data_IF_304146866754
#
_entry.id   IF_304146866754
#
_cell.length_a   1.000
_cell.length_b   1.000
_cell.length_c   1.000
_cell.angle_alpha   90.00
_cell.angle_beta   90.00
_cell.angle_gamma   90.00
#
_symmetry.space_group_name_H-M   'P 1'
#
loop_
_entity.id
_entity.type
_entity.pdbx_description
1 polymer ?
#
# COMPACT_ATOMS: atom_id res chain seq x y z
N UNK A 1 18.71 69.97 43.53
CA UNK A 1 17.27 69.57 43.79
C UNK A 1 17.20 67.99 43.62
N UNK A 2 17.99 67.22 44.12
CA UNK A 2 18.07 66.37 45.47
C UNK A 2 17.50 64.68 45.38
N UNK A 3 17.81 64.06 45.46
CA UNK A 3 19.37 63.72 45.20
C UNK A 3 19.52 62.00 45.93
N UNK A 4 20.30 61.49 45.79
CA UNK A 4 21.45 61.41 46.81
C UNK A 4 21.30 59.62 47.63
N UNK A 5 22.43 58.82 47.52
CA UNK A 5 23.32 58.13 46.98
C UNK A 5 23.18 56.50 46.28
N UNK A 6 24.64 56.22 45.95
CA UNK A 6 25.15 55.06 46.00
C UNK A 6 26.75 54.95 46.70
N UNK A 7 27.59 54.19 47.36
CA UNK A 7 27.25 52.32 46.53
C UNK A 7 27.53 51.76 47.98
N UNK A 8 28.25 50.89 48.02
CA UNK A 8 29.72 50.01 47.79
C UNK A 8 29.71 49.52 47.47
N UNK A 9 31.15 48.35 47.77
CA UNK A 9 31.31 47.16 46.56
C UNK A 9 32.70 46.81 47.84
N UNK A 10 32.23 45.22 48.71
CA UNK A 10 33.17 44.54 48.99
C UNK A 10 33.24 42.70 49.10
N UNK A 11 34.32 41.40 48.30
CA UNK A 11 34.46 40.95 48.99
C UNK A 11 34.87 40.24 50.29
N UNK A 12 34.79 39.27 50.61
CA UNK A 12 36.07 38.56 50.23
C UNK A 12 35.55 36.77 49.87
N UNK A 13 36.81 36.06 49.34
CA UNK A 13 36.80 34.40 49.34
C UNK A 13 36.88 33.49 50.41
N UNK A 14 36.81 32.36 50.43
CA UNK A 14 37.68 31.32 50.84
C UNK A 14 37.11 29.69 50.92
N UNK A 15 37.91 28.90 50.73
CA UNK A 15 37.33 27.39 49.96
C UNK A 15 36.90 27.10 51.52
N UNK A 16 36.42 26.09 51.25
CA UNK A 16 36.27 24.57 52.56
C UNK A 16 35.35 23.19 52.02
N UNK A 17 36.27 22.57 51.20
CA UNK A 17 36.03 20.94 51.40
C UNK A 17 35.08 20.38 52.41
N UNK A 18 34.57 19.73 51.73
CA UNK A 18 33.31 18.55 52.45
C UNK A 18 33.39 17.35 52.34
N UNK A 19 33.38 16.16 51.79
CA UNK A 19 32.79 15.00 51.36
C UNK A 19 31.52 14.40 51.81
N UNK A 20 30.72 13.94 50.58
CA UNK A 20 30.43 12.59 50.50
C UNK A 20 28.61 12.99 51.63
N UNK A 21 27.31 12.67 50.66
CA UNK A 21 26.38 12.32 50.61
C UNK A 21 25.85 11.68 49.53
N UNK A 22 25.56 10.37 49.05
CA UNK A 22 24.67 10.06 47.90
C UNK A 22 22.88 10.38 47.74
N UNK A 23 22.56 10.97 46.43
CA UNK A 23 21.87 11.40 46.07
C UNK A 23 21.44 11.28 44.72
N UNK A 24 20.85 9.73 44.43
CA UNK A 24 20.86 9.29 43.26
C UNK A 24 19.78 9.80 42.38
N UNK A 25 20.16 11.14 41.31
CA UNK A 25 19.05 11.65 40.99
C UNK A 25 18.81 11.09 39.40
N UNK A 26 17.89 10.56 39.45
CA UNK A 26 16.77 9.35 38.80
C UNK A 26 16.82 10.53 37.31
N UNK A 27 17.53 10.62 36.08
CA UNK A 27 17.24 11.15 34.57
C UNK A 27 16.18 10.27 34.53
N UNK A 28 14.91 11.06 34.59
CA UNK A 28 13.51 10.71 33.91
C UNK A 28 13.86 10.96 32.44
N UNK A 29 13.93 9.78 31.82
CA UNK A 29 14.17 9.24 30.35
C UNK A 29 12.18 9.65 29.80
N UNK A 30 12.19 10.42 29.15
CA UNK A 30 10.90 10.96 28.40
C UNK A 30 10.78 9.54 27.40
N UNK A 31 9.82 8.37 27.87
CA UNK A 31 9.76 7.56 27.15
C UNK A 31 9.13 8.44 25.49
N UNK A 32 9.75 8.73 24.60
CA UNK A 32 8.45 8.94 23.52
C UNK A 32 8.40 7.91 22.64
N UNK A 33 7.32 7.14 22.96
CA UNK A 33 6.93 5.91 22.24
C UNK A 33 5.93 6.52 20.92
N UNK A 34 6.47 6.17 20.05
CA UNK A 34 6.25 6.18 18.71
C UNK A 34 4.07 5.68 18.67
N UNK A 35 3.34 6.71 18.77
CA UNK A 35 2.06 6.68 19.07
C UNK A 35 1.69 5.51 17.64
N UNK A 36 1.00 4.71 18.49
CA UNK A 36 0.76 3.73 17.31
C UNK A 36 -0.78 3.93 16.55
N UNK A 37 -0.58 4.63 15.56
CA UNK A 37 -1.46 4.56 14.50
C UNK A 37 -1.92 3.98 13.89
N UNK A 38 -1.99 1.92 14.34
CA UNK A 38 -2.30 1.75 13.44
C UNK A 38 -4.11 1.02 13.25
N UNK A 39 -4.14 2.26 12.73
CA UNK A 39 -6.00 2.11 12.18
C UNK A 39 -5.49 1.07 11.15
N UNK A 40 -6.48 0.16 10.95
CA UNK A 40 -6.36 -1.16 10.14
C UNK A 40 -6.84 -0.60 8.52
N UNK A 41 -5.80 0.48 8.17
CA UNK A 41 -6.03 0.94 6.67
C UNK A 41 -5.69 -0.65 5.48
N UNK A 42 -7.26 -0.78 5.62
CA UNK A 42 -7.51 -1.76 4.39
C UNK A 42 -7.58 -1.03 2.74
N UNK A 43 -6.17 -1.36 2.45
CA UNK A 43 -6.21 -0.26 1.33
C UNK A 43 -6.89 -1.54 0.15
N UNK A 44 -7.70 -0.84 -0.77
CA UNK A 44 -8.79 -1.37 -1.60
C UNK A 44 -8.50 -1.89 -2.55
N UNK A 45 -7.29 -2.71 -2.83
CA UNK A 45 -7.08 -3.60 -4.15
C UNK A 45 -7.53 -5.01 -3.33
N UNK A 46 -8.62 -5.40 -4.18
CA UNK A 46 -9.03 -6.55 -4.14
C UNK A 46 -8.33 -7.32 -4.61
N UNK A 47 -8.60 -8.53 -3.90
CA UNK A 47 -7.49 -9.65 -4.88
C UNK A 47 -8.48 -10.55 -6.05
N UNK A 48 -8.05 -10.74 -7.04
CA UNK A 48 -9.06 -11.51 -8.00
C UNK A 48 -9.29 -12.58 -6.94
N UNK A 49 -10.63 -12.91 -7.59
CA UNK A 49 -11.47 -14.10 -6.75
C UNK A 49 -11.23 -15.28 -6.72
N UNK A 50 -10.09 -16.02 -6.25
CA UNK A 50 -9.35 -17.11 -5.90
C UNK A 50 -9.84 -17.84 -5.61
N UNK A 51 -10.62 -19.49 -6.65
CA UNK A 51 -11.70 -20.19 -6.33
C UNK A 51 -11.45 -21.38 -4.85
N UNK A 52 -11.96 -21.60 -4.33
CA UNK A 52 -11.24 -22.36 -2.54
C UNK A 52 -11.43 -22.97 -3.33
N UNK A 53 -9.89 -23.88 -2.51
CA UNK A 53 -9.20 -25.13 -2.48
C UNK A 53 -10.27 -26.16 -1.83
N UNK A 54 -10.30 -27.01 -2.09
CA UNK A 54 -11.17 -27.79 -0.96
C UNK A 54 -10.55 -28.68 -0.19
N UNK A 55 -11.47 -29.10 1.37
CA UNK A 55 -10.06 -29.17 2.47
C UNK A 55 -9.88 -31.05 1.94
N UNK A 56 -8.54 -31.59 2.45
CA UNK A 56 -8.28 -32.96 1.95
C UNK A 56 -9.37 -33.33 3.88
N UNK A 57 -10.15 -34.84 2.99
CA UNK A 57 -9.89 -35.44 4.17
C UNK A 57 -9.01 -36.71 4.18
N UNK A 58 -8.92 -36.92 5.14
CA UNK A 58 -7.76 -38.65 5.75
C UNK A 58 -8.78 -39.67 5.73
N UNK A 59 -8.65 -40.64 5.27
CA UNK A 59 -9.06 -42.06 5.35
C UNK A 59 -8.93 -43.45 4.83
N UNK A 60 -8.35 -44.01 5.11
CA UNK A 60 -8.23 -45.30 5.11
C UNK A 60 -9.33 -46.29 4.35
N UNK A 61 -8.78 -47.16 3.18
CA UNK A 61 -8.44 -49.03 3.33
C UNK A 61 -10.51 -49.46 3.48
N UNK A 62 -10.82 -50.29 2.49
CA UNK A 62 -11.04 -51.62 2.37
C UNK A 62 -10.98 -52.25 1.11
N UNK A 63 -11.14 -53.64 1.02
CA UNK A 63 -10.97 -54.71 0.06
C UNK A 63 -12.38 -55.37 -0.80
N UNK A 64 -12.12 -55.50 -1.80
CA UNK A 64 -13.07 -56.84 -2.67
C UNK A 64 -14.35 -57.20 -2.47
N UNK A 65 -14.66 -57.48 -4.28
CA UNK A 65 -15.36 -58.70 -5.05
C UNK A 65 -16.69 -58.43 -5.19
N UNK A 66 -16.36 -59.03 -6.47
CA UNK A 66 -18.08 -59.55 -6.97
C UNK A 66 -19.64 -59.19 -7.31
N UNK A 67 -19.32 -58.90 -9.00
CA UNK A 67 -19.92 -59.12 -10.29
C UNK A 67 -21.66 -59.10 -9.18
N UNK A 68 -22.38 -59.12 -10.45
CA UNK A 68 -23.23 -59.36 -10.96
C UNK A 68 -24.12 -58.60 -12.09
N UNK A 69 -24.44 -58.81 -13.84
CA UNK A 69 -25.65 -58.85 -14.58
C UNK A 69 -25.99 -57.37 -14.79
N UNK A 70 -26.07 -56.71 -15.81
CA UNK A 70 -27.15 -56.73 -17.13
C UNK A 70 -28.01 -56.23 -16.78
N UNK A 71 -28.78 -55.08 -17.90
CA UNK A 71 -29.58 -55.01 -18.30
C UNK A 71 -29.39 -53.49 -19.02
N UNK A 72 -30.65 -52.61 -19.64
CA UNK A 72 -29.95 -53.02 -21.21
C UNK A 72 -29.92 -51.16 -22.03
N UNK A 73 -29.54 -51.18 -22.75
CA UNK A 73 -29.28 -49.99 -23.61
C UNK A 73 -30.64 -49.03 -24.07
N UNK A 74 -30.22 -47.72 -23.65
CA UNK A 74 -31.14 -46.46 -24.38
C UNK A 74 -30.58 -45.54 -24.66
N UNK A 75 -30.63 -45.72 -26.17
CA UNK A 75 -30.40 -45.02 -27.13
C UNK A 75 -31.11 -43.35 -26.91
N UNK A 76 -30.25 -42.33 -27.00
CA UNK A 76 -30.82 -41.36 -27.35
C UNK A 76 -30.59 -40.91 -28.66
N UNK A 77 -31.63 -39.65 -29.27
CA UNK A 77 -31.01 -39.33 -30.66
C UNK A 77 -30.42 -38.08 -30.52
N UNK A 78 -29.38 -38.40 -31.97
CA UNK A 78 -28.98 -37.11 -32.57
C UNK A 78 -29.75 -35.67 -32.91
N UNK A 79 -28.93 -34.83 -31.86
CA UNK A 79 -30.17 -33.52 -32.34
C UNK A 79 -29.03 -33.07 -33.86
N UNK A 80 -29.60 -32.04 -34.34
CA UNK A 80 -29.45 -31.78 -35.14
C UNK A 80 -28.67 -30.19 -34.71
N UNK A 81 -27.32 -29.87 -35.37
CA UNK A 81 -26.71 -28.61 -35.55
C UNK A 81 -27.34 -27.34 -36.22
N UNK A 82 -28.17 -26.76 -35.47
CA UNK A 82 -29.04 -25.68 -36.27
C UNK A 82 -28.15 -24.51 -36.48
N UNK A 83 -27.36 -24.28 -37.46
CA UNK A 83 -26.39 -23.06 -37.33
C UNK A 83 -27.00 -21.95 -38.17
N UNK A 84 -27.19 -21.29 -36.16
CA UNK A 84 -27.60 -19.90 -36.85
C UNK A 84 -26.47 -18.66 -37.16
N UNK A 85 -27.16 -17.92 -38.18
CA UNK A 85 -26.14 -17.19 -38.99
C UNK A 85 -25.92 -16.20 -38.22
N UNK A 86 -24.22 -16.17 -37.89
CA UNK A 86 -23.85 -14.84 -37.50
C UNK A 86 -23.77 -13.60 -38.58
N UNK A 87 -25.05 -12.97 -38.03
CA UNK A 87 -24.92 -11.34 -38.53
C UNK A 87 -23.40 -10.82 -38.62
N UNK A 88 -22.81 -10.47 -39.39
CA UNK A 88 -22.16 -9.78 -39.37
C UNK A 88 -22.61 -8.21 -39.82
N UNK A 89 -21.85 -7.26 -38.52
CA UNK A 89 -21.90 -6.02 -38.66
C UNK A 89 -21.30 -5.35 -37.49
N UNK A 90 -20.67 -4.47 -37.53
CA UNK A 90 -19.73 -3.82 -36.33
C UNK A 90 -18.40 -4.39 -36.51
N UNK A 91 -18.15 -4.31 -37.85
CA UNK A 91 -16.34 -4.72 -37.99
C UNK A 91 -15.84 -3.03 -38.29
N UNK A 92 -15.82 -2.41 -36.79
CA UNK A 92 -15.23 -1.04 -36.82
C UNK A 92 -13.44 -1.72 -35.74
N UNK A 93 -12.34 -1.99 -36.85
CA UNK A 93 -10.84 -1.72 -36.48
C UNK A 93 -10.76 -0.31 -35.53
N UNK A 94 -11.26 -0.75 -33.70
CA UNK A 94 -10.85 0.39 -33.35
C UNK A 94 -9.60 1.29 -33.26
N UNK A 95 -8.37 1.80 -33.38
CA UNK A 95 -7.32 2.09 -33.76
C UNK A 95 -6.62 2.25 -32.63
N UNK A 96 -5.63 1.60 -31.78
CA UNK A 96 -5.11 1.23 -30.45
C UNK A 96 -4.65 2.98 -29.82
N UNK A 97 -5.45 3.93 -29.26
CA UNK A 97 -5.24 4.69 -29.17
C UNK A 97 -4.09 5.26 -29.01
N UNK A 98 -2.75 5.73 -29.32
CA UNK A 98 -2.00 6.81 -28.92
C UNK A 98 -2.00 7.66 -27.36
N UNK A 99 -1.34 7.23 -26.73
CA UNK A 99 -1.50 7.65 -24.95
C UNK A 99 -1.67 9.40 -25.12
N UNK A 100 -2.55 10.22 -25.31
CA UNK A 100 -3.31 10.90 -24.98
C UNK A 100 -2.38 11.73 -23.69
N UNK A 101 -1.34 12.47 -24.32
CA UNK A 101 -0.44 13.38 -23.36
C UNK A 101 -1.26 13.73 -22.35
N UNK A 102 -0.64 12.86 -20.95
CA UNK A 102 -1.61 13.58 -19.73
C UNK A 102 -1.39 14.57 -19.40
N UNK A 103 -2.11 15.82 -19.54
CA UNK A 103 -2.07 17.07 -19.09
C UNK A 103 -1.09 17.39 -17.48
N UNK A 104 -0.11 17.94 -17.73
CA UNK A 104 1.04 18.77 -16.13
C UNK A 104 -0.30 18.63 -15.06
N UNK A 105 0.85 18.25 -14.20
CA UNK A 105 -0.33 18.07 -12.74
C UNK A 105 -0.26 19.53 -11.70
N UNK A 106 -1.80 19.86 -11.93
CA UNK A 106 -1.64 21.68 -11.07
C UNK A 106 -2.02 21.56 -10.10
N UNK A 107 -3.18 20.50 -9.71
CA UNK A 107 -3.39 20.43 -8.14
C UNK A 107 -4.77 19.58 -8.31
N UNK A 108 -5.22 18.81 -7.33
CA UNK A 108 -6.81 18.47 -7.03
C UNK A 108 -7.81 19.67 -6.57
N UNK A 109 -8.71 19.54 -7.25
CA UNK A 109 -10.09 20.61 -6.90
C UNK A 109 -9.77 21.01 -5.83
N UNK A 110 -9.49 20.31 -4.48
CA UNK A 110 -9.77 20.71 -2.74
C UNK A 110 -8.88 19.64 -1.86
N UNK A 111 -8.05 20.49 -1.03
CA UNK A 111 -7.31 19.88 0.13
C UNK A 111 -7.79 19.04 1.20
N UNK A 112 -9.33 19.36 1.41
CA UNK A 112 -10.39 18.97 2.26
C UNK A 112 -11.35 17.61 1.94
N UNK A 113 -10.78 17.19 0.64
CA UNK A 113 -11.89 16.56 0.40
C UNK A 113 -13.44 16.53 0.29
N UNK A 114 -13.82 17.70 -0.13
CA UNK A 114 -15.09 18.01 0.14
C UNK A 114 -15.86 16.89 -1.05
N UNK A 115 -15.66 16.86 -2.24
CA UNK A 115 -16.34 15.85 -2.71
C UNK A 115 -16.64 14.75 -2.36
N UNK A 116 -15.75 14.09 -1.72
CA UNK A 116 -15.74 12.68 -1.29
C UNK A 116 -16.58 12.90 -0.15
N UNK A 117 -16.49 14.17 0.85
CA UNK A 117 -17.29 14.06 2.10
C UNK A 117 -18.71 14.64 1.39
N UNK A 118 -18.95 14.96 0.62
CA UNK A 118 -20.38 14.92 -0.70
C UNK A 118 -20.71 13.80 -0.89
N UNK A 119 -20.21 12.40 -1.26
CA UNK A 119 -20.30 11.74 -1.38
C UNK A 119 -20.94 10.41 -0.49
N UNK A 120 -19.72 10.74 0.53
CA UNK A 120 -19.97 9.22 1.74
C UNK A 120 -21.10 9.48 2.63
N UNK A 121 -22.23 11.02 2.12
CA UNK A 121 -23.39 11.20 2.20
C UNK A 121 -24.63 10.74 1.53
N UNK A 122 -24.09 10.41 -0.16
CA UNK A 122 -24.55 10.82 -0.93
C UNK A 122 -25.01 9.01 -1.77
N UNK A 123 -24.29 8.22 -1.04
CA UNK A 123 -24.28 7.05 -1.75
C UNK A 123 -24.97 5.90 -2.87
N UNK A 124 -25.84 7.01 -3.86
CA UNK A 124 -26.78 6.89 -4.51
C UNK A 124 -26.44 7.19 -6.50
N UNK A 125 -26.96 6.36 -7.11
CA UNK A 125 -26.11 6.05 -8.88
C UNK A 125 -26.56 7.89 -9.39
N UNK A 126 -28.44 8.33 -9.21
CA UNK A 126 -28.40 9.31 -9.75
C UNK A 126 -27.60 11.08 -8.94
N UNK A 127 -27.18 10.45 -8.03
CA UNK A 127 -26.73 11.48 -7.21
C UNK A 127 -25.22 11.34 -8.01
N UNK A 128 -23.78 10.67 -7.85
CA UNK A 128 -22.65 10.51 -8.64
C UNK A 128 -23.42 10.98 -9.91
N UNK A 129 -24.26 10.57 -11.27
CA UNK A 129 -24.55 10.71 -12.40
C UNK A 129 -24.30 12.02 -12.18
N UNK A 130 -25.08 12.96 -11.84
CA UNK A 130 -24.83 14.67 -11.56
C UNK A 130 -23.79 15.17 -11.07
N UNK A 131 -22.98 14.64 -10.29
CA UNK A 131 -21.61 14.81 -10.14
C UNK A 131 -20.18 14.18 -10.83
N UNK A 132 -20.85 13.83 -11.39
CA UNK A 132 -19.59 12.75 -12.63
C UNK A 132 -18.27 13.88 -12.55
N UNK A 133 -18.93 14.94 -13.75
CA UNK A 133 -18.02 15.58 -14.02
C UNK A 133 -17.21 16.49 -12.92
N UNK A 134 -17.67 17.06 -12.02
CA UNK A 134 -16.50 17.34 -10.59
C UNK A 134 -15.71 16.24 -10.23
N UNK A 135 -15.81 14.80 -10.16
CA UNK A 135 -14.99 13.95 -9.74
C UNK A 135 -13.85 13.63 -10.97
N UNK A 136 -14.43 13.75 -12.40
CA UNK A 136 -13.08 13.67 -13.68
C UNK A 136 -12.66 14.56 -13.54
N UNK A 137 -13.10 16.01 -13.35
CA UNK A 137 -12.40 16.90 -13.57
C UNK A 137 -11.31 17.38 -12.48
N UNK A 138 -11.88 17.44 -11.40
CA UNK A 138 -11.37 18.09 -10.00
C UNK A 138 -10.70 16.66 -9.53
N UNK A 139 -10.77 15.39 -9.80
CA UNK A 139 -10.07 14.28 -9.04
C UNK A 139 -9.15 13.18 -10.02
N UNK A 140 -9.85 12.77 -10.69
CA UNK A 140 -9.43 11.53 -11.56
C UNK A 140 -8.40 11.86 -12.71
N UNK A 141 -8.43 13.01 -13.47
CA UNK A 141 -7.65 13.77 -14.16
C UNK A 141 -6.41 13.99 -13.75
N UNK A 142 -6.50 14.86 -12.47
CA UNK A 142 -5.51 15.36 -11.81
C UNK A 142 -4.39 13.81 -10.83
N UNK A 143 -4.95 12.68 -10.79
CA UNK A 143 -4.45 11.56 -10.24
C UNK A 143 -4.02 11.42 -11.04
N UNK A 144 -4.39 10.76 -12.78
CA UNK A 144 -3.67 10.50 -14.26
C UNK A 144 -2.44 11.36 -14.26
N UNK A 145 -2.77 12.69 -14.32
CA UNK A 145 -1.72 13.73 -14.16
C UNK A 145 -0.35 13.84 -13.14
N UNK A 146 -0.74 13.39 -11.83
CA UNK A 146 0.19 13.86 -11.03
C UNK A 146 1.32 12.22 -11.36
N UNK A 147 0.27 11.26 -11.07
CA UNK A 147 0.99 9.61 -11.68
C UNK A 147 1.67 9.59 -12.75
N UNK A 148 1.58 9.92 -13.95
CA UNK A 148 2.42 10.27 -15.07
C UNK A 148 3.72 11.10 -14.89
N UNK A 149 3.06 12.57 -14.42
CA UNK A 149 4.29 13.40 -14.29
C UNK A 149 4.96 12.86 -12.68
N UNK A 150 4.86 12.24 -12.07
CA UNK A 150 6.28 11.74 -10.96
C UNK A 150 6.64 10.32 -11.31
N UNK A 151 5.52 9.38 -12.37
CA UNK A 151 6.48 8.14 -13.20
C UNK A 151 7.82 8.55 -14.08
N UNK A 152 7.37 9.57 -14.97
CA UNK A 152 8.78 9.98 -15.33
C UNK A 152 9.79 10.25 -14.73
N UNK A 153 10.16 11.55 -13.59
CA UNK A 153 10.82 11.67 -12.62
C UNK A 153 11.45 10.52 -11.76
N UNK A 154 10.76 9.71 -11.24
CA UNK A 154 11.45 8.09 -10.49
C UNK A 154 11.90 7.33 -11.43
N UNK A 155 11.30 7.08 -12.74
CA UNK A 155 12.03 6.21 -13.35
C UNK A 155 13.33 5.69 -13.14
N UNK A 156 14.22 6.74 -13.32
CA UNK A 156 15.77 7.22 -13.68
C UNK A 156 16.01 6.50 -12.34
N UNK A 157 15.75 6.41 -11.11
CA UNK A 157 15.64 5.94 -9.79
C UNK A 157 15.63 4.49 -9.40
N UNK A 158 14.96 3.67 -10.82
CA UNK A 158 15.02 2.29 -10.64
C UNK A 158 15.61 1.48 -11.88
N UNK A 159 16.82 1.44 -11.64
CA UNK A 159 17.56 1.12 -13.00
C UNK A 159 17.86 -0.41 -13.46
N UNK A 160 17.71 -1.26 -12.35
CA UNK A 160 17.31 -2.73 -12.58
C UNK A 160 16.04 -3.24 -12.98
N UNK A 161 15.03 -2.30 -12.26
CA UNK A 161 13.38 -2.57 -12.24
C UNK A 161 12.72 -1.55 -13.03
N UNK A 162 12.41 -1.46 -14.37
CA UNK A 162 11.52 -0.62 -14.97
C UNK A 162 10.23 -0.04 -14.22
N UNK A 163 9.38 0.69 -14.14
CA UNK A 163 8.15 1.29 -13.75
C UNK A 163 7.28 0.70 -15.04
N UNK A 164 6.11 0.38 -14.61
CA UNK A 164 5.03 0.08 -15.63
C UNK A 164 4.02 1.57 -15.46
N UNK A 165 3.35 1.32 -16.71
CA UNK A 165 2.26 2.13 -16.42
C UNK A 165 1.27 2.57 -15.28
N UNK A 166 1.51 3.58 -14.94
CA UNK A 166 0.35 4.28 -13.97
C UNK A 166 -0.83 4.12 -13.81
N UNK A 167 -1.69 3.66 -12.92
CA UNK A 167 -2.92 2.85 -12.65
C UNK A 167 -3.96 3.59 -11.52
N UNK A 168 -4.85 4.37 -12.05
CA UNK A 168 -5.59 4.64 -11.28
C UNK A 168 -7.41 3.66 -10.93
N UNK A 169 -7.47 3.55 -9.78
CA UNK A 169 -8.15 2.79 -9.68
C UNK A 169 -9.90 3.54 -10.03
N UNK A 170 -10.48 2.54 -10.19
CA UNK A 170 -12.19 2.89 -10.44
C UNK A 170 -12.63 3.47 -9.20
N UNK A 171 -13.48 4.03 -9.43
CA UNK A 171 -14.42 4.50 -8.10
C UNK A 171 -15.53 3.82 -7.39
N UNK A 172 -15.93 2.98 -8.37
CA UNK A 172 -17.19 1.89 -8.44
C UNK A 172 -16.28 0.68 -7.21
N UNK A 173 -17.09 0.37 -6.38
CA UNK A 173 -16.99 -0.28 -5.53
C UNK A 173 -17.32 -2.35 -5.63
N UNK A 174 -16.48 -3.14 -5.67
CA UNK A 174 -16.93 -4.72 -5.77
C UNK A 174 -17.77 -4.76 -4.69
N UNK A 175 -19.18 -4.58 -4.65
CA UNK A 175 -19.89 -5.53 -3.42
C UNK A 175 -20.46 -6.56 -3.42
N UNK A 176 -20.41 -7.06 -4.32
CA UNK A 176 -20.60 -8.53 -4.32
C UNK A 176 -20.50 -9.38 -2.80
N UNK A 177 -19.45 -9.65 -2.43
CA UNK A 177 -18.81 -10.22 -0.91
C UNK A 177 -18.53 -9.51 -0.24
N UNK A 178 -18.64 -7.69 -0.11
CA UNK A 178 -18.55 -7.13 0.90
C UNK A 178 -20.13 -6.77 1.75
N UNK A 179 -19.97 -6.64 3.07
CA UNK A 179 -21.03 -6.44 3.97
C UNK A 179 -21.76 -4.99 4.01
N UNK A 180 -20.34 -3.95 3.75
CA UNK A 180 -20.99 -2.65 3.16
C UNK A 180 -21.31 -2.76 1.38
N UNK A 181 -22.47 -2.59 1.33
CA UNK A 181 -23.32 -2.38 -0.22
C UNK A 181 -22.96 -1.08 -0.73
N UNK A 182 -22.01 -0.05 -0.04
CA UNK A 182 -21.77 1.21 -1.03
C UNK A 182 -21.78 0.84 -2.55
N UNK A 183 -22.05 1.71 -3.23
CA UNK A 183 -21.51 1.45 -4.70
C UNK A 183 -20.33 2.49 -4.71
N UNK A 184 -19.56 3.15 -4.03
CA UNK A 184 -18.64 4.13 -4.62
C UNK A 184 -17.91 4.32 -2.97
N UNK A 185 -16.33 4.35 -3.77
CA UNK A 185 -15.75 4.51 -2.81
C UNK A 185 -15.66 6.28 -2.50
N UNK A 186 -15.24 6.78 -1.12
CA UNK A 186 -15.31 7.68 -0.46
C UNK A 186 -13.42 7.97 -0.83
N UNK A 187 -12.98 7.85 -1.58
CA UNK A 187 -11.55 8.40 -1.68
C UNK A 187 -11.62 8.10 -3.42
N UNK A 188 -10.27 8.67 -4.47
CA UNK A 188 -9.57 8.50 -5.00
C UNK A 188 -7.86 7.52 -4.45
N UNK A 189 -7.15 6.63 -5.45
CA UNK A 189 -5.90 6.20 -5.41
C UNK A 189 -5.50 5.79 -7.02
N UNK A 190 -4.30 5.66 -6.81
CA UNK A 190 -3.17 4.79 -7.95
C UNK A 190 -2.27 4.87 -7.64
N UNK A 191 -1.59 3.99 -8.05
CA UNK A 191 -0.43 3.36 -7.92
C UNK A 191 0.70 3.70 -9.30
N UNK A 192 2.24 3.30 -9.15
CA UNK A 192 3.03 2.94 -10.14
C UNK A 192 3.76 1.65 -9.57
N UNK A 193 3.97 0.57 -10.39
CA UNK A 193 4.43 -0.45 -10.41
C UNK A 193 5.56 -1.14 -10.93
N UNK A 194 6.59 -1.54 -10.15
CA UNK A 194 7.97 -2.33 -10.97
C UNK A 194 6.94 -2.93 -11.82
N UNK A 195 7.24 -3.33 -13.29
CA UNK A 195 7.20 -3.50 -14.43
C UNK A 195 7.78 -5.00 -14.93
N UNK A 196 6.78 -5.96 -15.01
CA UNK A 196 7.30 -7.94 -14.78
C UNK A 196 7.21 -8.45 -13.45
N UNK A 197 7.19 -7.48 -12.76
CA UNK A 197 7.42 -8.33 -11.35
C UNK A 197 6.11 -8.79 -10.41
N UNK A 198 5.28 -8.94 -11.50
CA UNK A 198 3.74 -9.47 -10.76
C UNK A 198 2.72 -8.93 -11.64
N UNK A 199 1.56 -8.92 -10.76
CA UNK A 199 0.21 -8.07 -11.26
C UNK A 199 -0.74 -7.74 -10.12
N UNK A 200 -0.70 -6.37 -10.31
CA UNK A 200 -2.00 -6.18 -9.82
C UNK A 200 -1.94 -5.90 -8.19
N UNK A 201 -2.15 -6.08 -6.86
CA UNK A 201 -1.91 -6.10 -5.34
C UNK A 201 -0.43 -6.51 -5.22
N UNK A 202 -0.30 -7.69 -5.71
CA UNK A 202 0.86 -9.04 -5.58
C UNK A 202 2.08 -8.53 -6.89
N UNK A 203 2.31 -7.52 -7.37
CA UNK A 203 3.51 -6.66 -7.86
C UNK A 203 4.29 -5.82 -6.63
N UNK A 204 5.22 -5.74 -6.72
CA UNK A 204 5.74 -3.86 -5.52
C UNK A 204 5.57 -3.37 -6.31
N UNK A 205 5.37 -1.64 -5.60
CA UNK A 205 4.86 -0.64 -6.14
C UNK A 205 5.80 0.39 -5.77
N UNK A 206 6.78 1.19 -6.56
CA UNK A 206 7.71 2.09 -6.73
C UNK A 206 6.61 3.19 -5.88
N UNK A 207 5.39 3.38 -5.77
CA UNK A 207 4.66 4.48 -5.42
C UNK A 207 2.94 4.43 -5.32
N UNK A 208 2.43 4.39 -4.43
CA UNK A 208 1.14 4.37 -4.25
C UNK A 208 0.56 5.45 -3.61
N UNK A 209 -0.37 6.36 -4.20
CA UNK A 209 -0.96 7.47 -3.66
C UNK A 209 -2.76 7.11 -3.54
N UNK A 210 -3.16 7.58 -2.18
CA UNK A 210 -4.79 7.81 -1.69
C UNK A 210 -5.36 8.66 -1.10
N UNK A 211 -6.31 9.23 -1.68
CA UNK A 211 -6.88 11.14 -1.25
C UNK A 211 -8.61 10.73 -1.32
N UNK A 212 -9.04 10.62 -0.27
CA UNK A 212 -9.82 10.71 0.93
C UNK A 212 -10.33 12.03 1.33
N UNK A 213 -11.80 11.98 2.13
CA UNK A 213 -12.29 13.17 2.91
C UNK A 213 -11.48 12.67 4.06
N UNK A 214 -10.83 11.93 4.97
CA UNK A 214 -10.16 11.71 5.97
C UNK A 214 -8.85 11.24 5.93
N UNK A 215 -8.78 10.43 5.25
CA UNK A 215 -6.99 9.83 4.75
C UNK A 215 -6.62 10.28 3.83
N UNK A 216 -5.17 10.49 3.77
CA UNK A 216 -4.13 11.38 2.43
C UNK A 216 -2.95 10.24 2.84
N UNK A 217 -2.81 9.01 1.95
CA UNK A 217 -2.05 8.47 2.12
C UNK A 217 -0.58 7.76 0.89
N UNK A 218 0.50 7.71 1.47
CA UNK A 218 1.50 7.18 0.50
C UNK A 218 2.25 6.50 1.28
N UNK A 219 2.50 5.34 -0.18
CA UNK A 219 3.59 4.38 0.21
C UNK A 219 4.20 3.68 -1.10
N UNK A 220 5.05 2.69 -0.86
CA UNK A 220 5.98 2.26 -1.84
C UNK A 220 5.92 0.90 -0.77
N UNK A 221 6.94 -0.30 -1.54
CA UNK A 221 7.01 -1.26 -1.38
C UNK A 221 5.86 -2.63 -1.95
N UNK A 222 5.80 -3.66 -1.21
CA UNK A 222 4.52 -5.19 -1.93
C UNK A 222 3.60 -4.97 -0.90
N UNK A 223 2.54 -4.46 -1.79
CA UNK A 223 1.15 -4.53 -0.27
C UNK A 223 0.84 -5.56 -0.07
N UNK A 224 0.50 -6.95 -1.22
CA UNK A 224 0.49 -7.79 -0.53
C UNK A 224 1.19 -9.13 -1.33
N UNK A 225 1.61 -10.34 -0.85
CA UNK A 225 2.42 -11.22 -1.20
C UNK A 225 1.71 -12.30 -1.67
N UNK A 226 1.72 -13.00 -2.63
CA UNK A 226 1.26 -14.69 -2.95
C UNK A 226 2.44 -15.71 -2.48
N UNK A 227 1.72 -16.77 -2.11
CA UNK A 227 2.39 -17.81 -1.27
C UNK A 227 3.90 -18.23 -2.02
N UNK A 228 4.07 -17.68 -2.87
CA UNK A 228 5.11 -18.02 -3.48
C UNK A 228 5.75 -17.07 -3.26
N UNK A 229 5.89 -15.63 -3.42
CA UNK A 229 6.33 -14.58 -2.81
C UNK A 229 6.78 -14.36 -1.86
N UNK A 230 5.62 -14.96 -0.76
CA UNK A 230 5.75 -15.01 0.66
C UNK A 230 6.87 -16.04 1.17
N UNK A 231 7.05 -17.21 0.29
CA UNK A 231 8.56 -17.83 0.48
C UNK A 231 9.53 -17.34 0.47
N UNK A 232 9.84 -17.11 -0.95
CA UNK A 232 10.51 -16.52 -1.63
C UNK A 232 11.49 -14.86 -0.36
N UNK A 233 10.13 -14.07 0.28
CA UNK A 233 10.76 -13.29 1.06
C UNK A 233 10.78 -13.97 2.91
N UNK A 234 10.40 -14.71 3.00
CA UNK A 234 10.76 -15.38 4.21
C UNK A 234 12.11 -15.80 4.26
N UNK A 235 12.81 -16.37 3.61
CA UNK A 235 13.60 -17.09 2.88
C UNK A 235 15.27 -15.87 3.09
N UNK A 236 14.98 -14.66 2.13
CA UNK A 236 15.39 -13.94 2.03
C UNK A 236 15.38 -12.68 3.64
N UNK A 237 14.42 -13.35 4.15
CA UNK A 237 14.74 -12.51 5.36
C UNK A 237 15.26 -13.45 6.41
N UNK A 238 15.67 -14.41 6.53
CA UNK A 238 16.11 -15.39 7.33
C UNK A 238 17.62 -15.23 6.96
N UNK A 239 18.15 -15.36 5.60
CA UNK A 239 19.42 -14.55 5.19
C UNK A 239 20.07 -13.74 5.42
N UNK A 240 21.32 -13.75 6.37
CA UNK A 240 21.89 -12.94 7.16
C UNK A 240 22.26 -11.33 6.61
N UNK A 241 22.54 -12.17 5.17
CA UNK A 241 23.02 -10.61 4.32
C UNK A 241 21.36 -9.98 3.85
N UNK A 242 20.66 -10.33 3.24
CA UNK A 242 19.61 -9.94 2.53
C UNK A 242 18.99 -9.03 3.27
N UNK A 243 18.22 -10.40 4.66
CA UNK A 243 17.85 -9.94 5.96
C UNK A 243 18.50 -8.45 7.01
N UNK A 244 19.94 -8.91 6.90
CA UNK A 244 20.26 -7.06 7.54
C UNK A 244 20.54 -6.38 6.72
N UNK A 245 20.74 -6.31 5.64
CA UNK A 245 20.49 -5.20 4.16
C UNK A 245 18.43 -4.87 5.03
N UNK A 246 17.81 -5.28 4.81
CA UNK A 246 16.41 -5.05 4.73
C UNK A 246 16.07 -4.21 5.96
N UNK A 247 16.66 -4.50 7.64
CA UNK A 247 16.41 -4.12 8.71
C UNK A 247 17.39 -2.79 8.49
N UNK A 248 18.46 -2.75 8.34
CA UNK A 248 19.39 -1.96 7.74
C UNK A 248 18.18 -0.67 6.89
N UNK A 249 17.60 -0.87 6.15
CA UNK A 249 16.83 0.10 5.22
C UNK A 249 15.72 0.41 6.00
N UNK A 250 15.30 -0.81 6.64
CA UNK A 250 13.71 0.02 7.13
C UNK A 250 14.42 0.82 8.86
N UNK A 251 15.13 0.52 9.13
CA UNK A 251 15.99 1.22 10.23
C UNK A 251 15.83 2.50 9.58
N UNK A 252 16.57 2.65 8.33
CA UNK A 252 16.89 3.95 7.63
C UNK A 252 15.92 4.97 7.67
N UNK A 253 14.77 4.39 6.88
CA UNK A 253 13.21 4.27 6.97
C UNK A 253 12.60 5.22 8.07
N UNK A 254 12.69 4.24 8.82
CA UNK A 254 11.90 4.45 10.17
C UNK A 254 12.53 6.25 11.20
N UNK A 255 13.76 6.09 10.87
CA UNK A 255 14.52 7.40 11.02
C UNK A 255 14.46 8.80 10.40
N UNK A 256 13.69 8.07 9.27
CA UNK A 256 12.96 9.15 8.11
C UNK A 256 12.00 9.61 8.02
N UNK A 257 10.70 9.45 9.20
CA UNK A 257 9.19 9.60 9.16
C UNK A 257 8.39 8.56 8.78
N UNK A 258 9.17 7.50 8.02
CA UNK A 258 8.49 6.05 7.60
C UNK A 258 7.71 4.89 8.61
N UNK A 259 6.60 4.88 7.94
CA UNK A 259 6.07 3.82 8.93
C UNK A 259 5.72 2.31 8.55
N UNK A 260 6.65 1.54 8.91
CA UNK A 260 6.56 -0.11 8.40
C UNK A 260 5.35 -0.67 8.36
N UNK A 261 4.60 -0.76 7.77
CA UNK A 261 3.21 -1.22 7.42
C UNK A 261 3.02 -3.25 6.46
N UNK A 262 1.72 -3.77 6.61
CA UNK A 262 1.20 -5.02 5.98
C UNK A 262 -0.21 -5.00 5.48
N UNK A 263 -0.06 -5.72 4.80
CA UNK A 263 -1.59 -5.97 4.06
C UNK A 263 -2.63 -6.75 5.60
N UNK A 264 -1.79 -7.91 6.46
CA UNK A 264 -2.37 -8.95 7.11
C UNK A 264 -0.74 -9.15 7.80
N UNK A 265 -1.02 -9.44 8.90
CA UNK A 265 0.45 -9.81 10.05
C UNK A 265 -0.64 -10.98 10.78
N UNK A 266 0.33 -11.93 10.99
CA UNK A 266 0.49 -13.17 11.79
C UNK A 266 0.29 -12.78 13.17
N UNK A 267 -0.47 -13.59 14.21
CA UNK A 267 -0.31 -12.69 15.55
C UNK A 267 0.92 -14.09 16.20
N UNK A 268 1.08 -14.96 15.41
CA UNK A 268 2.36 -15.94 15.86
C UNK A 268 3.13 -16.01 14.53
N UNK A 269 4.42 -16.09 15.02
CA UNK A 269 6.05 -16.57 13.89
C UNK A 269 5.11 -18.00 13.09
N UNK A 270 5.08 -17.97 11.37
CA UNK A 270 4.84 -18.94 10.90
C UNK A 270 5.55 -20.32 11.24
N UNK A 271 4.88 -21.88 11.16
CA UNK A 271 5.34 -22.91 11.33
C UNK A 271 7.10 -23.12 10.57
N UNK A 272 7.86 -23.58 10.88
CA UNK A 272 8.72 -23.65 10.32
C UNK A 272 9.91 -22.64 10.72
N UNK A 273 9.82 -22.06 11.19
CA UNK A 273 10.68 -20.92 11.63
C UNK A 273 10.95 -20.45 12.91
N UNK A 274 12.03 -20.51 13.18
CA UNK A 274 12.52 -19.95 15.01
C UNK A 274 11.28 -18.78 15.72
N UNK A 275 10.58 -18.56 16.42
CA UNK A 275 10.12 -17.64 17.04
C UNK A 275 11.54 -17.10 17.96
N UNK A 276 12.18 -16.84 18.35
CA UNK A 276 13.34 -16.22 18.52
C UNK A 276 14.09 -15.35 17.65
N UNK A 277 14.05 -15.87 16.14
CA UNK A 277 15.08 -15.12 15.07
C UNK A 277 14.75 -13.86 15.44
N UNK A 278 16.34 -12.99 15.34
CA UNK A 278 16.08 -11.50 15.87
C UNK A 278 14.95 -10.80 14.73
N UNK A 279 14.80 -11.19 13.76
CA UNK A 279 13.74 -11.13 12.41
C UNK A 279 12.00 -11.28 12.83
N UNK A 280 12.00 -11.93 13.87
CA UNK A 280 10.92 -12.93 14.00
C UNK A 280 9.61 -11.92 13.33
N UNK A 281 9.49 -10.58 13.58
CA UNK A 281 8.29 -9.99 13.46
C UNK A 281 8.18 -9.55 11.70
N UNK A 282 8.86 -9.81 11.28
CA UNK A 282 8.93 -9.43 9.20
C UNK A 282 8.54 -10.75 8.87
N UNK A 283 8.71 -11.72 9.49
CA UNK A 283 8.46 -13.07 9.06
C UNK A 283 7.07 -13.28 9.11
N UNK A 284 6.18 -12.28 10.36
CA UNK A 284 4.78 -12.55 10.71
C UNK A 284 4.21 -11.73 9.52
N UNK A 285 4.49 -10.87 8.77
CA UNK A 285 3.92 -9.68 7.83
C UNK A 285 3.56 -11.07 6.11
N UNK A 286 2.22 -10.20 5.81
CA UNK A 286 1.75 -11.02 4.09
C UNK A 286 1.87 -9.98 3.19
N UNK A 287 3.32 -9.64 3.46
CA UNK A 287 3.47 -8.06 2.50
C UNK A 287 4.72 -6.84 3.12
N UNK A 288 4.81 -6.45 2.55
CA UNK A 288 5.91 -5.49 3.44
C UNK A 288 5.81 -4.14 2.97
N UNK A 289 5.38 -2.83 3.06
CA UNK A 289 5.38 -1.53 2.68
C UNK A 289 5.64 -0.78 3.71
N UNK A 290 5.84 0.70 3.39
CA UNK A 290 6.43 1.91 4.12
C UNK A 290 5.47 3.36 3.72
N UNK A 291 4.57 3.58 4.75
CA UNK A 291 4.32 4.50 4.47
C UNK A 291 5.03 5.84 4.75
N UNK A 292 4.74 6.92 4.04
CA UNK A 292 5.53 8.00 3.94
C UNK A 292 4.90 8.79 5.01
N UNK A 293 5.73 9.93 6.01
CA UNK A 293 5.05 10.82 6.60
C UNK A 293 4.01 11.89 5.75
N UNK A 294 2.97 11.52 6.85
CA UNK A 294 1.60 12.41 6.39
C UNK A 294 2.07 13.62 5.84
N UNK A 295 2.14 13.81 3.97
CA UNK A 295 1.88 15.34 3.57
C UNK A 295 0.89 15.62 3.94
N UNK A 296 1.30 17.46 3.79
CA UNK A 296 0.55 18.92 3.96
C UNK A 296 -0.71 18.73 3.47
N UNK A 297 -1.95 18.85 3.86
CA UNK A 297 -3.43 18.82 2.58
C UNK A 297 -3.24 19.95 2.02
N UNK A 298 -2.18 21.40 2.11
CA UNK A 298 -1.89 22.21 0.98
C UNK A 298 -0.90 21.89 0.07
N UNK A 299 -0.13 20.79 0.07
CA UNK A 299 0.66 20.28 -1.05
C UNK A 299 -0.75 19.83 -2.35
N UNK A 300 -1.47 19.31 -1.89
CA UNK A 300 -2.38 18.55 -2.87
C UNK A 300 -3.09 19.59 -3.44
N UNK A 301 -3.05 20.85 -3.75
CA UNK A 301 -3.93 21.66 -4.19
C UNK A 301 -2.97 22.78 -5.08
N UNK A 302 -1.70 21.98 -5.10
CA UNK A 302 -0.67 22.94 -5.87
C UNK A 302 0.27 21.62 -6.11
N UNK A 303 1.35 21.95 -7.48
CA UNK A 303 2.34 21.51 -8.13
C UNK A 303 3.32 20.80 -7.24
N UNK A 304 3.80 21.70 -6.31
CA UNK A 304 4.52 21.50 -5.17
C UNK A 304 4.60 19.71 -4.74
N UNK A 305 3.23 19.04 -4.90
CA UNK A 305 3.12 17.97 -4.44
C UNK A 305 3.96 16.66 -5.23
N UNK A 306 4.13 16.84 -6.31
CA UNK A 306 4.63 16.33 -7.14
C UNK A 306 6.57 16.11 -6.72
N UNK A 307 7.15 17.18 -5.81
CA UNK A 307 8.46 17.30 -5.43
C UNK A 307 8.48 16.69 -4.21
N UNK A 308 7.50 16.94 -3.42
CA UNK A 308 7.01 15.97 -2.22
C UNK A 308 7.26 14.44 -2.82
N UNK A 309 6.57 14.16 -3.61
CA UNK A 309 6.07 12.78 -4.07
C UNK A 309 7.84 11.91 -3.94
N UNK A 310 8.00 12.74 -5.14
CA UNK A 310 9.42 12.27 -6.10
C UNK A 310 10.39 12.17 -5.00
N UNK A 311 10.88 13.09 -3.73
CA UNK A 311 11.73 13.45 -2.74
C UNK A 311 11.50 12.41 -1.51
N UNK A 312 10.10 11.69 -1.42
CA UNK A 312 10.14 10.56 -0.93
C UNK A 312 10.32 9.07 -1.12
N UNK A 313 9.79 9.31 -2.43
CA UNK A 313 10.06 7.96 -3.25
C UNK A 313 11.16 7.45 -3.47
N UNK A 314 11.86 8.81 -3.44
CA UNK A 314 13.80 8.25 -3.58
C UNK A 314 14.25 7.55 -2.28
N UNK A 315 13.65 8.07 -1.70
CA UNK A 315 13.87 7.49 -0.16
C UNK A 315 13.70 6.56 -0.15
N UNK A 316 13.04 5.59 -0.61
CA UNK A 316 12.26 4.45 -0.52
C UNK A 316 12.67 3.49 -1.65
N UNK A 317 13.13 3.76 -2.70
CA UNK A 317 13.80 2.99 -3.92
C UNK A 317 14.62 1.85 -3.74
N UNK A 318 15.32 1.60 -2.37
CA UNK A 318 16.19 0.69 -1.68
C UNK A 318 15.45 -0.23 -1.60
N UNK A 319 13.97 -0.19 -0.93
CA UNK A 319 13.41 -0.94 -0.08
C UNK A 319 12.70 -1.82 -1.04
N UNK A 320 12.06 -0.93 -2.21
CA UNK A 320 11.50 -1.40 -3.32
C UNK A 320 12.75 -1.89 -4.53
N UNK A 321 13.53 -1.60 -4.93
CA UNK A 321 14.35 -2.14 -5.60
C UNK A 321 14.54 -4.16 -4.50
N UNK A 322 15.24 -3.88 -2.86
CA UNK A 322 15.01 -5.11 -2.27
C UNK A 322 14.02 -6.06 -2.47
N UNK A 323 12.54 -5.71 -2.87
CA UNK A 323 11.58 -6.30 -2.90
C UNK A 323 11.46 -7.00 -3.95
N UNK A 324 11.86 -5.87 -5.12
CA UNK A 324 11.65 -6.27 -7.04
C UNK A 324 12.48 -7.62 -7.08
N UNK A 325 13.67 -7.52 -6.44
CA UNK A 325 14.48 -8.70 -6.47
C UNK A 325 14.60 -10.07 -6.01
N UNK A 326 13.21 -9.39 -5.35
CA UNK A 326 12.72 -11.30 -4.88
C UNK A 326 11.38 -12.13 -6.09
N UNK A 327 11.46 -11.09 -7.44
CA UNK A 327 10.74 -11.67 -8.12
C UNK A 327 11.60 -12.11 -9.39
N UNK A 328 13.00 -12.05 -9.24
CA UNK A 328 14.28 -12.63 -10.42
C UNK A 328 14.35 -14.38 -9.33
#
# INVERSE_FOLDING_TARGET
MNGVPSPPVTGPSIVGAGTGADETSAVRHHDTRPTAINKRLRWDIEPPGGRGAGRGVTGRTATTSRSFQNRPECVRPRRSVVATRRSALWGIDMPRAAPAAAGRFEGFADRDGRFFRALARNQRRDWFAAHRQEYEQGWQAPMKALLAEVRERIDPLFPRHPLGEPKVFRIHRDVRFSKDKSPYKTHIGGYVAIDGAGRGPSAPAALYVHLGAAEVLVAAGHYMMEPEQLARFREAVLDDARGGALVAILRKLGRGGFAVGSHDTLQRVPRGFDPGHPRADLLKRKGLIVTFPEPSRRLLVGRTFVDWLVTHTKRAVPLVEWLAALAE
#
